data_IF_956592549910
#
_entry.id   IF_956592549910
#
_cell.length_a   1.000
_cell.length_b   1.000
_cell.length_c   1.000
_cell.angle_alpha   90.00
_cell.angle_beta   90.00
_cell.angle_gamma   90.00
#
_symmetry.space_group_name_H-M   'P 1'
#
loop_
_entity.id
_entity.type
_entity.pdbx_description
1 polymer ?
#
# COMPACT_ATOMS: atom_id res chain seq x y z
N UNK A 1 5.17 19.30 -36.19
CA UNK A 1 4.15 18.88 -34.92
C UNK A 1 2.69 19.14 -35.15
N UNK A 2 2.19 17.92 -35.51
CA UNK A 2 1.11 17.65 -36.04
C UNK A 2 -0.21 18.48 -34.63
N UNK A 3 0.34 17.32 -33.28
CA UNK A 3 -1.06 17.64 -32.42
C UNK A 3 -1.27 19.62 -31.80
N UNK A 4 -0.08 20.04 -32.43
CA UNK A 4 -0.81 21.58 -31.94
C UNK A 4 -1.38 22.18 -33.32
N UNK A 5 -1.44 21.37 -34.35
CA UNK A 5 -1.91 22.10 -35.51
C UNK A 5 -3.71 21.63 -35.66
N UNK A 6 -4.62 21.02 -35.07
CA UNK A 6 -5.61 20.42 -34.01
C UNK A 6 -6.18 20.84 -33.60
N UNK A 7 -5.77 21.44 -32.57
CA UNK A 7 -6.51 22.38 -31.17
C UNK A 7 -6.55 20.84 -30.38
N UNK A 8 -5.90 19.68 -30.16
CA UNK A 8 -6.04 18.21 -29.52
C UNK A 8 -5.45 18.45 -28.37
N UNK A 9 -6.20 18.39 -26.94
CA UNK A 9 -5.95 18.31 -25.54
C UNK A 9 -4.98 17.48 -25.44
N UNK A 10 -3.26 17.38 -24.85
CA UNK A 10 -2.34 16.27 -24.64
C UNK A 10 -2.97 15.47 -24.00
N UNK A 11 -2.74 14.47 -23.97
CA UNK A 11 -4.30 13.46 -23.23
C UNK A 11 -3.07 13.40 -21.78
N UNK A 12 -4.02 13.56 -20.66
CA UNK A 12 -3.67 13.56 -19.42
C UNK A 12 -3.03 11.91 -18.98
N UNK A 13 -2.07 12.21 -18.32
CA UNK A 13 -0.89 10.81 -17.61
C UNK A 13 -2.47 10.14 -17.28
N UNK A 14 -2.07 8.57 -17.43
CA UNK A 14 -3.22 7.30 -17.02
C UNK A 14 -2.33 7.20 -15.52
N UNK A 15 -1.23 7.83 -15.23
CA UNK A 15 -0.98 7.28 -13.72
C UNK A 15 -1.03 8.39 -12.74
N UNK A 16 -2.66 8.95 -12.12
CA UNK A 16 -2.98 9.59 -11.37
C UNK A 16 -3.81 8.24 -9.66
N UNK A 17 -3.75 7.14 -10.17
CA UNK A 17 -4.34 6.36 -9.07
C UNK A 17 -3.50 6.76 -7.66
N UNK A 18 -4.38 7.37 -6.82
CA UNK A 18 -4.23 7.74 -5.68
C UNK A 18 -4.06 6.56 -4.85
N UNK A 19 -2.87 5.80 -4.16
CA UNK A 19 -3.24 4.80 -3.33
C UNK A 19 -3.56 4.75 -1.96
N UNK A 20 -4.45 4.33 -1.35
CA UNK A 20 -4.51 4.62 -0.11
C UNK A 20 -3.37 4.51 1.07
N UNK A 21 -2.62 3.11 0.87
CA UNK A 21 -1.53 2.22 1.54
C UNK A 21 -2.73 1.09 2.51
N UNK A 22 -4.19 1.14 2.13
CA UNK A 22 -4.89 0.46 3.25
C UNK A 22 -5.17 -1.21 2.03
N UNK A 23 -5.13 -2.00 2.92
CA UNK A 23 -5.94 -3.25 2.09
C UNK A 23 -5.48 -4.45 3.62
N UNK A 24 -7.37 -5.01 3.35
CA UNK A 24 -7.12 -5.94 4.44
C UNK A 24 -6.83 -7.45 4.00
N UNK A 25 -5.95 -7.96 5.05
CA UNK A 25 -5.80 -9.23 4.40
C UNK A 25 -6.09 -10.28 5.33
N UNK A 26 -6.70 -11.83 5.03
CA UNK A 26 -6.96 -12.75 5.99
C UNK A 26 -5.77 -13.54 6.48
N UNK A 27 -5.62 -13.91 7.46
CA UNK A 27 -4.81 -14.59 7.95
C UNK A 27 -4.92 -15.85 8.54
N UNK A 28 -4.18 -16.90 9.40
CA UNK A 28 -4.82 -18.08 10.06
C UNK A 28 -4.70 -17.67 11.23
N UNK A 29 -5.29 -17.91 11.97
CA UNK A 29 -5.35 -17.37 13.61
C UNK A 29 -4.52 -17.60 14.38
N UNK A 30 -3.52 -18.61 14.10
CA UNK A 30 -1.86 -19.71 14.37
C UNK A 30 -0.82 -17.84 13.96
N UNK A 31 -1.17 -17.59 12.90
CA UNK A 31 -0.44 -16.22 12.16
C UNK A 31 -0.78 -14.64 12.87
N UNK A 32 -1.91 -14.87 13.19
CA UNK A 32 -2.55 -13.93 13.63
C UNK A 32 -1.99 -13.78 15.38
N UNK A 33 -2.36 -14.79 15.97
CA UNK A 33 -1.19 -15.12 17.12
C UNK A 33 -0.18 -14.60 17.16
N UNK A 34 0.67 -14.85 16.43
CA UNK A 34 2.23 -14.88 16.71
C UNK A 34 2.39 -13.63 16.32
N UNK A 35 1.94 -12.67 15.70
CA UNK A 35 1.93 -11.54 15.30
C UNK A 35 1.67 -10.48 16.13
N UNK A 36 1.10 -10.91 16.68
CA UNK A 36 0.26 -10.13 17.93
C UNK A 36 0.91 -10.62 18.76
N UNK A 37 1.71 -11.56 19.65
CA UNK A 37 2.58 -11.47 20.53
C UNK A 37 3.82 -10.97 20.06
N UNK A 38 4.47 -11.32 19.01
CA UNK A 38 5.64 -10.37 18.68
C UNK A 38 5.84 -8.49 18.78
N UNK A 39 4.79 -8.42 17.97
CA UNK A 39 4.13 -6.40 17.82
C UNK A 39 4.08 -6.01 19.89
N UNK A 40 3.38 -7.20 20.76
CA UNK A 40 3.53 -6.71 22.09
C UNK A 40 4.38 -6.80 22.62
N UNK A 41 5.56 -8.05 22.27
CA UNK A 41 6.91 -7.83 23.09
C UNK A 41 7.93 -6.57 22.86
N UNK A 42 7.54 -5.83 21.48
CA UNK A 42 8.49 -4.83 21.07
C UNK A 42 7.80 -3.67 21.29
N UNK A 43 6.87 -3.56 21.45
CA UNK A 43 5.98 -2.93 22.09
C UNK A 43 5.17 -1.50 20.99
N UNK A 44 5.03 -2.34 19.84
CA UNK A 44 4.50 -1.86 18.97
C UNK A 44 3.05 -2.13 18.44
N UNK A 45 2.46 -1.44 17.60
CA UNK A 45 1.23 -2.30 16.98
C UNK A 45 1.93 -2.82 15.84
N UNK A 46 0.56 -3.90 15.36
CA UNK A 46 0.68 -4.66 14.69
C UNK A 46 0.64 -4.07 13.20
N UNK A 47 0.24 -3.35 13.04
CA UNK A 47 0.39 -2.25 11.63
C UNK A 47 1.78 -1.79 11.77
N UNK A 48 2.14 -1.72 12.38
CA UNK A 48 3.98 -1.04 12.73
C UNK A 48 4.57 -2.09 12.49
N UNK A 49 4.64 -3.83 12.93
CA UNK A 49 5.39 -4.74 12.82
C UNK A 49 4.90 -5.34 11.11
N UNK A 50 3.77 -5.20 10.53
CA UNK A 50 3.19 -5.70 9.29
C UNK A 50 4.15 -4.78 8.27
N UNK A 51 4.25 -3.82 8.54
CA UNK A 51 4.65 -2.59 7.72
C UNK A 51 5.97 -2.56 7.53
N UNK A 52 6.78 -3.02 8.55
CA UNK A 52 8.15 -3.35 8.53
C UNK A 52 8.25 -4.56 7.85
N UNK A 53 7.85 -6.01 7.91
CA UNK A 53 8.09 -6.82 7.29
C UNK A 53 7.73 -6.71 6.14
N UNK A 54 6.75 -5.87 5.27
CA UNK A 54 6.37 -5.69 4.08
C UNK A 54 7.23 -4.54 3.34
N UNK A 55 7.99 -3.91 3.98
CA UNK A 55 8.97 -3.22 3.35
C UNK A 55 10.39 -3.52 3.40
N UNK A 56 10.61 -4.60 3.98
CA UNK A 56 12.11 -5.43 3.64
C UNK A 56 11.99 -6.54 3.05
#
# INVERSE_FOLDING_TARGET
DDMKANGEAVPEPLSRRRYSGKFMVRVPPEVHRRLALEAAEENVSLNRLASAKLSS
#
